data_IF_558582928043
#
_entry.id   IF_558582928043
#
_cell.length_a   1.000
_cell.length_b   1.000
_cell.length_c   1.000
_cell.angle_alpha   90.00
_cell.angle_beta   90.00
_cell.angle_gamma   90.00
#
_symmetry.space_group_name_H-M   'P 1'
#
loop_
_entity.id
_entity.type
_entity.pdbx_description
1 polymer ?
#
# COMPACT_ATOMS: atom_id res chain seq x y z
N UNK A 1 15.66 -27.96 -1.56
CA UNK A 1 15.49 -27.12 -1.84
C UNK A 1 14.77 -26.47 -1.51
N UNK A 2 14.49 -25.97 -1.14
CA UNK A 2 13.63 -25.86 -0.95
C UNK A 2 13.74 -24.79 -1.19
N UNK A 3 14.36 -23.67 -1.21
CA UNK A 3 13.61 -22.44 -0.94
C UNK A 3 12.57 -22.16 -0.82
N UNK A 4 12.59 -23.37 -0.18
CA UNK A 4 10.78 -23.62 -0.14
C UNK A 4 10.25 -22.68 0.89
N UNK A 5 10.88 -22.30 1.91
CA UNK A 5 9.46 -21.47 2.69
C UNK A 5 9.41 -20.26 1.96
N UNK A 6 10.55 -19.48 1.43
CA UNK A 6 9.42 -18.17 0.30
C UNK A 6 8.62 -18.42 -0.70
N UNK A 7 9.08 -20.08 -1.19
CA UNK A 7 8.11 -20.15 -1.96
C UNK A 7 6.68 -20.60 -2.07
N UNK A 8 6.66 -21.21 -0.84
CA UNK A 8 5.67 -22.01 0.14
C UNK A 8 4.91 -20.64 0.28
N UNK A 9 5.60 -19.53 0.86
CA UNK A 9 4.53 -18.19 1.11
C UNK A 9 3.78 -17.73 0.19
N UNK A 10 4.50 -17.48 -1.18
CA UNK A 10 3.96 -17.12 -2.15
C UNK A 10 3.05 -17.39 -2.83
N UNK A 11 3.39 -18.90 -2.92
CA UNK A 11 2.03 -19.84 -3.26
C UNK A 11 0.76 -19.75 -2.32
N UNK A 12 0.95 -19.44 -1.22
CA UNK A 12 -0.15 -20.00 -0.29
C UNK A 12 -0.67 -17.95 -0.32
N UNK A 13 0.38 -17.00 -0.08
CA UNK A 13 -0.66 -15.76 -0.30
C UNK A 13 -1.41 -15.62 -1.98
N UNK A 14 -2.69 -14.78 -1.33
CA UNK A 14 -3.11 -14.86 -2.85
C UNK A 14 -3.56 -13.06 -3.11
N UNK A 15 -3.40 -12.51 -3.90
CA UNK A 15 -3.72 -10.95 -4.29
C UNK A 15 -5.05 -11.15 -5.09
N UNK A 16 -6.02 -10.76 -4.55
CA UNK A 16 -6.97 -10.70 -4.86
C UNK A 16 -8.18 -9.35 -4.91
N UNK A 17 -9.33 -9.52 -5.62
CA UNK A 17 -10.16 -7.97 -5.68
C UNK A 17 -10.64 -7.62 -4.51
N UNK A 18 -10.67 -6.38 -3.69
CA UNK A 18 -11.52 -6.41 -2.11
C UNK A 18 -13.03 -6.33 -2.37
N UNK A 19 -13.44 -7.24 -1.24
CA UNK A 19 -14.84 -7.18 -1.42
C UNK A 19 -15.80 -6.49 -0.32
N UNK A 20 -16.20 -5.72 -0.44
CA UNK A 20 -16.52 -4.68 0.65
C UNK A 20 -16.95 -5.31 2.00
N UNK A 21 -18.14 -6.21 1.74
CA UNK A 21 -18.97 -7.01 2.47
C UNK A 21 -17.70 -7.82 3.51
N UNK A 22 -16.49 -8.24 3.32
CA UNK A 22 -15.75 -9.61 3.49
C UNK A 22 -14.20 -8.93 4.13
N UNK A 23 -14.05 -7.43 3.44
CA UNK A 23 -12.69 -7.04 3.33
C UNK A 23 -12.72 -5.40 4.16
N UNK A 24 -14.24 -4.76 4.31
CA UNK A 24 -14.31 -3.36 4.55
C UNK A 24 -13.40 -3.40 5.89
N UNK A 25 -13.99 -3.99 7.03
CA UNK A 25 -13.73 -4.01 8.26
C UNK A 25 -11.97 -3.92 8.46
N UNK A 26 -11.85 -5.16 8.12
CA UNK A 26 -10.13 -5.76 8.27
C UNK A 26 -9.29 -4.27 8.04
N UNK A 27 -9.65 -3.96 6.35
CA UNK A 27 -8.95 -2.83 5.79
C UNK A 27 -8.99 -1.34 6.37
N UNK A 28 -10.51 -1.03 6.99
CA UNK A 28 -10.14 -0.20 7.56
C UNK A 28 -9.42 -0.26 9.47
N UNK A 29 -9.23 -1.53 9.21
CA UNK A 29 -8.42 -1.58 10.85
C UNK A 29 -6.64 -1.31 10.55
N UNK A 30 -6.38 -2.00 9.16
CA UNK A 30 -5.14 -1.98 9.02
C UNK A 30 -4.68 -0.23 8.51
N UNK A 31 -5.62 0.51 7.37
CA UNK A 31 -5.37 1.60 7.35
C UNK A 31 -4.90 2.49 8.40
N UNK A 32 -5.90 2.83 10.08
CA UNK A 32 -6.11 3.51 10.89
C UNK A 32 -4.76 3.04 11.44
N UNK A 33 -4.18 1.71 12.00
CA UNK A 33 -2.96 1.12 12.50
C UNK A 33 -1.74 1.42 11.67
N UNK A 34 -1.60 1.23 10.71
CA UNK A 34 -0.45 1.54 10.02
C UNK A 34 -0.36 2.88 9.83
N UNK A 35 -1.44 3.90 8.98
CA UNK A 35 -0.86 5.11 9.29
C UNK A 35 -0.80 5.96 10.98
N UNK A 36 -0.80 5.62 11.75
CA UNK A 36 -0.16 6.41 13.15
C UNK A 36 0.61 5.60 13.59
N UNK A 37 1.10 4.10 12.93
CA UNK A 37 2.50 3.93 13.01
C UNK A 37 3.52 4.56 12.29
N UNK A 38 3.38 4.81 10.77
CA UNK A 38 4.24 5.15 10.15
C UNK A 38 4.13 6.55 10.11
N UNK A 39 3.20 7.47 10.31
CA UNK A 39 3.23 8.89 10.48
C UNK A 39 3.49 9.25 12.28
N UNK A 40 4.82 8.96 12.38
CA UNK A 40 4.57 9.18 13.74
C UNK A 40 4.37 10.66 14.52
N UNK A 41 4.80 11.71 13.73
CA UNK A 41 4.97 12.92 13.79
C UNK A 41 3.74 13.24 13.95
N UNK A 42 2.19 12.66 13.25
CA UNK A 42 1.16 13.31 13.61
C UNK A 42 0.53 12.68 14.98
N UNK A 43 -0.22 13.35 15.39
CA UNK A 43 -0.70 13.13 16.79
C UNK A 43 -1.77 11.54 15.94
N UNK A 44 -2.06 10.27 16.44
CA UNK A 44 -2.25 9.04 15.92
C UNK A 44 -4.44 8.84 16.67
N UNK A 45 -4.64 10.03 17.17
CA UNK A 45 -6.25 10.40 17.13
C UNK A 45 -6.84 10.45 16.23
N UNK A 46 -5.52 11.16 14.83
CA UNK A 46 -6.14 12.03 13.97
C UNK A 46 -6.86 10.62 12.72
N UNK A 47 -6.33 9.66 12.92
CA UNK A 47 -6.31 8.49 12.14
C UNK A 47 -7.71 7.65 12.70
N UNK A 48 -8.79 7.28 11.89
CA UNK A 48 -9.87 6.77 12.28
C UNK A 48 -10.06 5.70 11.27
N UNK A 49 -10.92 4.79 11.39
CA UNK A 49 -11.20 3.63 10.55
C UNK A 49 -12.69 4.09 9.45
N UNK A 50 -13.15 4.89 9.98
CA UNK A 50 -13.96 5.75 9.35
C UNK A 50 -13.29 6.49 8.18
N UNK A 51 -12.15 7.33 7.80
CA UNK A 51 -11.37 7.31 6.92
C UNK A 51 -11.32 7.16 5.94
N UNK A 52 -11.41 5.64 5.65
CA UNK A 52 -10.87 4.79 4.65
C UNK A 52 -11.93 4.33 3.65
N UNK A 53 -13.13 4.87 3.99
CA UNK A 53 -14.15 4.86 2.35
C UNK A 53 -14.19 5.97 1.63
N UNK A 54 -13.78 6.85 2.46
CA UNK A 54 -14.00 8.41 1.78
C UNK A 54 -12.79 8.35 1.12
N UNK A 55 -11.52 8.21 2.08
CA UNK A 55 -10.32 8.35 1.45
C UNK A 55 -10.10 7.34 0.12
N UNK A 56 -10.95 5.95 -0.01
CA UNK A 56 -10.84 5.20 -1.38
C UNK A 56 -11.96 5.11 -2.27
N UNK A 57 -12.68 6.18 -2.14
CA UNK A 57 -13.72 6.08 -2.70
C UNK A 57 -13.62 6.32 -4.27
N UNK A 58 -13.66 5.75 -5.33
CA UNK A 58 -13.78 5.74 -6.53
C UNK A 58 -12.56 4.50 -7.21
N UNK A 59 -11.81 4.06 -5.84
CA UNK A 59 -10.45 3.64 -6.57
C UNK A 59 -10.91 1.99 -6.46
N UNK A 60 -9.89 1.61 -7.34
CA UNK A 60 -9.90 -0.37 -7.60
C UNK A 60 -8.78 -0.64 -6.42
N UNK A 61 -9.27 -1.38 -5.58
CA UNK A 61 -8.60 -2.24 -4.38
C UNK A 61 -8.56 -3.46 -4.65
N UNK A 62 -7.08 -3.80 -4.21
CA UNK A 62 -6.47 -4.85 -4.25
C UNK A 62 -6.12 -5.67 -2.87
N UNK A 63 -5.96 -7.03 -2.24
CA UNK A 63 -6.07 -7.53 -0.79
C UNK A 63 -5.48 -8.28 -0.97
N UNK A 64 -4.10 -8.18 -0.12
CA UNK A 64 -3.31 -9.23 0.12
C UNK A 64 -3.60 -10.06 1.15
N UNK A 65 -4.50 -11.77 1.04
CA UNK A 65 -4.76 -12.83 1.85
C UNK A 65 -4.22 -13.39 1.99
N UNK A 66 -3.53 -13.48 3.14
CA UNK A 66 -3.11 -14.79 3.91
C UNK A 66 -3.72 -15.94 4.12
N UNK A 67 -3.65 -16.98 4.27
CA UNK A 67 -4.05 -18.28 4.76
C UNK A 67 -4.79 -18.46 5.68
N UNK A 68 -3.90 -17.70 6.65
CA UNK A 68 -3.65 -18.15 8.05
C UNK A 68 -3.66 -16.74 8.80
N UNK A 69 -3.80 -15.67 7.96
CA UNK A 69 -3.97 -14.47 8.76
C UNK A 69 -5.02 -13.54 8.46
N UNK A 70 -5.39 -14.07 7.32
CA UNK A 70 -6.58 -13.05 6.25
C UNK A 70 -5.87 -12.28 5.63
N UNK A 71 -6.70 -10.83 5.43
CA UNK A 71 -6.16 -9.58 5.09
C UNK A 71 -5.08 -9.15 5.76
N UNK A 72 -3.68 -8.76 5.78
CA UNK A 72 -2.76 -8.53 5.61
C UNK A 72 -2.45 -6.96 5.33
N UNK A 73 -2.69 -6.61 4.08
CA UNK A 73 -2.19 -5.07 3.69
C UNK A 73 -3.46 -5.22 2.31
N UNK A 74 -3.51 -3.83 1.51
CA UNK A 74 -4.04 -3.55 0.79
C UNK A 74 -3.60 -2.80 0.03
N UNK A 75 -3.72 -2.06 -1.41
CA UNK A 75 -3.12 -1.52 -2.60
C UNK A 75 -4.38 -0.76 -3.28
N UNK A 76 -4.71 1.03 -3.19
CA UNK A 76 -6.01 1.42 -3.96
C UNK A 76 -5.06 1.98 -4.76
N UNK A 77 -5.72 2.22 -6.02
CA UNK A 77 -5.16 2.67 -7.27
C UNK A 77 -6.51 3.47 -7.60
N UNK A 78 -5.99 4.51 -8.52
CA UNK A 78 -6.69 6.04 -9.65
C UNK A 78 -6.60 5.45 -10.34
N UNK A 79 -7.21 4.47 -11.24
CA UNK A 79 -7.16 4.19 -12.57
C UNK A 79 -6.43 5.23 -13.59
N UNK A 80 -7.40 6.48 -13.45
CA UNK A 80 -8.06 7.34 -14.63
C UNK A 80 -6.26 8.02 -14.78
N UNK A 81 -5.39 8.03 -14.04
CA UNK A 81 -4.44 8.58 -13.63
C UNK A 81 -3.28 7.49 -13.72
N UNK A 82 -2.88 6.11 -13.71
CA UNK A 82 -2.45 5.45 -13.66
C UNK A 82 -1.71 5.83 -12.16
N UNK A 83 -2.11 5.49 -10.97
CA UNK A 83 -1.94 6.64 -9.97
C UNK A 83 -2.06 5.53 -8.45
N UNK A 84 -1.09 4.95 -8.08
CA UNK A 84 -1.26 4.26 -6.79
C UNK A 84 -1.59 5.10 -5.66
N UNK A 85 -2.27 5.22 -5.07
CA UNK A 85 -3.05 6.23 -3.91
C UNK A 85 -2.31 5.52 -2.68
N UNK A 86 -2.53 4.17 -2.34
CA UNK A 86 -2.53 3.84 -1.14
C UNK A 86 -1.61 2.01 -1.23
N UNK A 87 -0.94 2.33 -0.13
CA UNK A 87 0.26 0.72 -0.09
C UNK A 87 0.42 0.87 1.29
N UNK A 88 -0.33 -0.24 1.96
CA UNK A 88 0.09 -0.82 3.23
C UNK A 88 -0.20 -2.29 3.54
N UNK A 89 0.72 -2.52 4.92
CA UNK A 89 0.19 -3.98 5.06
C UNK A 89 0.78 -3.59 6.67
N UNK A 90 0.41 -4.79 7.30
CA UNK A 90 0.41 -4.66 8.55
C UNK A 90 1.83 -4.65 8.64
N UNK A 91 2.85 -4.12 9.87
CA UNK A 91 4.34 -4.24 10.45
C UNK A 91 4.65 -5.32 10.13
N UNK A 92 3.98 -6.23 11.21
CA UNK A 92 4.10 -7.98 11.22
C UNK A 92 4.77 -8.59 10.16
N UNK A 93 3.96 -8.39 9.28
CA UNK A 93 4.23 -8.69 7.50
C UNK A 93 5.24 -7.93 6.65
N UNK A 94 6.02 -6.67 7.12
CA UNK A 94 6.87 -5.88 6.17
C UNK A 94 8.12 -6.90 6.08
N UNK A 95 8.85 -6.52 5.24
CA UNK A 95 10.05 -6.90 4.67
C UNK A 95 10.00 -8.54 3.89
N UNK A 96 8.96 -9.11 3.83
CA UNK A 96 8.58 -10.71 3.37
C UNK A 96 8.24 -10.33 2.01
N UNK A 97 8.07 -9.46 1.28
CA UNK A 97 7.57 -9.01 -0.16
C UNK A 97 5.95 -9.00 -0.16
N UNK A 98 5.25 -8.73 0.68
CA UNK A 98 3.79 -8.57 0.37
C UNK A 98 3.74 -7.25 0.06
N UNK A 99 4.41 -6.08 0.02
CA UNK A 99 4.12 -4.61 -0.38
C UNK A 99 4.54 -4.79 -1.43
N UNK A 100 5.78 -5.47 -2.36
CA UNK A 100 6.00 -5.89 -3.37
C UNK A 100 4.97 -6.59 -3.90
N UNK A 101 4.51 -7.47 -4.29
CA UNK A 101 3.48 -8.11 -4.41
C UNK A 101 1.94 -7.46 -4.61
N UNK A 102 1.74 -6.70 -3.81
CA UNK A 102 0.25 -5.50 -4.13
C UNK A 102 0.86 -4.72 -4.97
N UNK A 103 1.96 -4.10 -5.04
CA UNK A 103 2.35 -3.13 -6.22
C UNK A 103 2.85 -3.86 -7.60
N UNK A 104 3.19 -4.85 -7.61
CA UNK A 104 3.40 -5.50 -8.86
C UNK A 104 1.71 -6.12 -9.50
N UNK A 105 0.89 -6.11 -8.75
CA UNK A 105 -0.31 -6.82 -9.01
C UNK A 105 -0.90 -5.53 -9.48
N UNK A 106 -0.84 -4.39 -8.89
CA UNK A 106 -1.22 -2.85 -9.02
C UNK A 106 -1.00 -2.43 -10.24
N UNK A 107 0.77 -2.52 -11.17
CA UNK A 107 1.28 -2.24 -11.95
C UNK A 107 0.54 -2.78 -12.76
N UNK A 108 0.02 -4.16 -12.91
CA UNK A 108 -0.30 -4.93 -14.01
C UNK A 108 -1.88 -4.41 -14.42
N UNK A 109 -2.59 -3.48 -13.72
CA UNK A 109 -3.65 -3.39 -14.37
C UNK A 109 -3.87 -1.61 -14.84
N UNK A 110 -2.71 -0.92 -14.63
CA UNK A 110 -2.79 0.24 -15.42
C UNK A 110 -1.44 1.16 -16.43
N UNK A 111 -1.40 1.61 -16.42
CA UNK A 111 -0.31 1.98 -17.65
C UNK A 111 0.67 2.51 -17.27
N UNK A 112 1.62 3.19 -17.83
CA UNK A 112 3.20 3.64 -18.06
C UNK A 112 2.88 4.79 -18.63
N UNK A 113 3.39 5.98 -17.60
CA UNK A 113 4.06 6.11 -16.47
C UNK A 113 3.00 6.18 -15.14
N UNK A 114 3.39 4.80 -14.46
CA UNK A 114 3.18 4.96 -13.24
C UNK A 114 3.08 6.00 -12.03
N UNK A 115 2.10 6.80 -10.96
CA UNK A 115 2.84 7.14 -10.22
C UNK A 115 2.61 6.98 -8.49
N UNK A 116 3.30 7.77 -7.81
CA UNK A 116 3.07 7.68 -6.67
C UNK A 116 3.24 8.87 -5.57
N UNK A 117 2.74 9.34 -4.38
CA UNK A 117 3.01 9.99 -3.69
C UNK A 117 3.22 9.36 -2.13
N UNK A 118 4.61 9.18 -1.86
CA UNK A 118 5.22 9.57 -0.62
C UNK A 118 5.48 10.27 0.50
N UNK A 119 5.19 10.49 1.94
CA UNK A 119 5.80 11.68 2.81
C UNK A 119 7.23 11.65 2.78
N UNK A 120 7.93 13.06 2.97
CA UNK A 120 9.37 13.01 2.62
C UNK A 120 9.72 12.06 3.90
N UNK A 121 8.92 12.65 4.95
CA UNK A 121 9.60 11.55 6.43
C UNK A 121 9.52 10.58 6.29
N UNK A 122 8.73 9.45 5.47
CA UNK A 122 8.98 8.06 5.64
C UNK A 122 9.83 7.46 4.56
N UNK A 123 10.92 7.72 5.10
CA UNK A 123 12.49 7.01 4.54
C UNK A 123 12.31 5.81 4.33
N UNK A 124 11.74 4.56 4.89
CA UNK A 124 11.69 3.67 4.63
C UNK A 124 10.64 3.40 3.38
N UNK A 125 9.74 4.19 2.75
CA UNK A 125 9.23 4.03 1.93
C UNK A 125 9.90 4.54 0.28
N UNK A 126 10.31 5.31 0.92
CA UNK A 126 11.39 6.46 -0.23
C UNK A 126 11.99 5.49 -0.07
N UNK A 127 13.04 5.04 0.39
CA UNK A 127 14.11 3.74 -0.21
C UNK A 127 13.54 2.60 -0.86
N UNK A 128 11.99 2.11 -0.30
CA UNK A 128 11.28 1.11 -1.02
C UNK A 128 11.17 1.25 -2.32
N UNK A 129 10.59 2.30 -2.52
CA UNK A 129 10.69 3.01 -4.14
C UNK A 129 11.73 3.07 -4.82
N UNK A 130 12.53 3.61 -4.82
CA UNK A 130 13.70 3.99 -5.23
C UNK A 130 14.63 2.82 -5.55
N UNK A 131 14.82 1.51 -4.78
CA UNK A 131 15.37 0.13 -4.69
C UNK A 131 14.81 -0.20 -5.96
N UNK A 132 13.32 -0.45 -5.75
CA UNK A 132 12.17 -0.61 -7.17
C UNK A 132 12.36 -0.07 -8.73
N UNK A 133 13.69 1.11 -8.55
CA UNK A 133 13.50 1.53 -10.01
C UNK A 133 12.38 2.88 -10.51
N UNK A 134 11.76 3.16 -9.28
CA UNK A 134 11.62 4.54 -9.40
C UNK A 134 11.82 5.50 -9.28
N UNK A 135 11.77 6.60 -9.92
CA UNK A 135 12.40 8.10 -9.60
C UNK A 135 11.57 8.89 -8.86
N UNK A 136 12.04 9.86 -8.19
CA UNK A 136 11.62 11.62 -7.83
C UNK A 136 10.68 11.79 -9.11
N UNK A 137 10.11 13.05 -8.87
CA UNK A 137 9.07 14.10 -9.82
C UNK A 137 8.87 15.32 -8.28
N UNK A 138 7.91 15.27 -8.97
CA UNK A 138 7.40 17.16 -8.28
C UNK A 138 7.21 16.87 -6.64
N UNK A 139 7.29 17.88 -5.80
CA UNK A 139 7.29 17.77 -4.34
C UNK A 139 6.10 18.81 -3.57
N UNK A 140 5.52 18.52 -2.67
CA UNK A 140 5.05 19.71 -2.47
C UNK A 140 4.16 19.31 -0.78
N UNK A 141 2.74 19.83 -0.54
CA UNK A 141 2.43 19.58 1.03
C UNK A 141 1.44 19.38 0.97
N UNK A 142 0.83 18.29 2.43
CA UNK A 142 -0.57 18.41 2.36
C UNK A 142 -0.81 18.34 4.42
N UNK A 143 -2.01 17.89 4.39
CA UNK A 143 -1.63 17.61 5.94
C UNK A 143 -0.96 17.43 6.63
N UNK A 144 -0.85 16.09 6.38
CA UNK A 144 0.46 15.38 6.86
C UNK A 144 2.01 15.41 6.86
N UNK A 145 2.08 16.19 5.47
CA UNK A 145 3.23 17.16 5.75
C UNK A 145 3.67 17.09 4.10
N UNK A 146 5.15 17.17 4.06
CA UNK A 146 5.44 17.27 2.89
C UNK A 146 5.93 15.86 2.14
N UNK A 147 5.05 16.24 0.74
CA UNK A 147 5.21 14.69 -0.27
C UNK A 147 6.95 14.67 -1.04
N UNK A 148 6.74 13.74 -1.50
CA UNK A 148 7.77 13.59 -2.74
C UNK A 148 7.11 12.93 -3.91
N UNK A 149 6.60 12.83 -4.88
CA UNK A 149 5.95 12.22 -6.32
C UNK A 149 6.98 11.17 -6.86
N UNK A 150 6.78 9.83 -6.74
CA UNK A 150 7.57 8.74 -7.56
C UNK A 150 7.08 8.36 -9.24
N UNK A 151 7.71 8.28 -9.88
CA UNK A 151 7.13 7.77 -11.04
C UNK A 151 8.06 6.82 -11.63
N UNK A 152 7.20 5.90 -12.02
CA UNK A 152 7.86 4.08 -12.74
C UNK A 152 7.51 4.90 -14.43
N UNK A 153 8.87 4.27 -15.03
CA UNK A 153 8.59 5.00 -16.32
C UNK A 153 7.98 3.77 -17.22
#
# INVERSE_FOLDING_TARGET
>A
MEPSNTGTLDAELRIRVFEPRRDEARCQGIYTKVRAATFSWVNPKRFKPSDFRPDTLGESLLVADHPAKGVIGFVGIWMPENFIHHLYVIPECHRIGIGRALLDSALRTISRPAKLKCQSANKNAREFYQHLGWREGDQGHDEIGRWIEFILD
#
